data_IF_524153753462
#
_entry.id   IF_524153753462
#
_cell.length_a   1.000
_cell.length_b   1.000
_cell.length_c   1.000
_cell.angle_alpha   90.00
_cell.angle_beta   90.00
_cell.angle_gamma   90.00
#
_symmetry.space_group_name_H-M   'P 1'
#
loop_
_entity.id
_entity.type
_entity.pdbx_description
1 polymer ?
#
# COMPACT_ATOMS: atom_id res chain seq x y z
N UNK A 1 7.41 -14.06 3.07
CA UNK A 1 6.23 -13.30 1.82
C UNK A 1 5.31 -13.17 2.29
N UNK A 2 4.79 -12.35 2.80
CA UNK A 2 3.23 -12.41 3.62
C UNK A 2 2.47 -12.38 2.47
N UNK A 3 1.49 -13.11 1.91
CA UNK A 3 0.17 -13.22 1.32
C UNK A 3 -0.25 -12.16 1.34
N UNK A 4 -0.51 -11.39 2.24
CA UNK A 4 -1.84 -10.72 3.12
C UNK A 4 -1.51 -9.26 1.85
N UNK A 5 -0.33 -8.97 2.30
CA UNK A 5 0.31 -7.29 1.70
C UNK A 5 -0.26 -7.30 0.47
N UNK A 6 0.56 -7.77 -0.66
CA UNK A 6 0.10 -7.77 -2.18
C UNK A 6 -1.36 -8.08 -2.22
N UNK A 7 -2.34 -8.62 -2.16
CA UNK A 7 -4.17 -8.56 -2.00
C UNK A 7 -4.51 -7.08 -1.37
N UNK A 8 -3.50 -6.70 -0.68
CA UNK A 8 -4.12 -5.37 0.24
C UNK A 8 -4.32 -4.23 -0.82
N UNK A 9 -2.69 -4.13 -1.35
CA UNK A 9 -2.53 -3.07 -2.40
C UNK A 9 -2.88 -3.20 -3.26
N UNK A 10 -3.40 -4.23 -4.20
CA UNK A 10 -3.94 -4.27 -5.41
C UNK A 10 -5.62 -3.36 -5.07
N UNK A 11 -6.38 -4.24 -3.87
CA UNK A 11 -7.80 -3.67 -3.93
C UNK A 11 -7.87 -1.95 -3.46
N UNK A 12 -6.37 -1.64 -2.05
CA UNK A 12 -6.70 -0.13 -2.10
C UNK A 12 -6.20 0.61 -3.13
N UNK A 13 -5.03 0.38 -4.46
CA UNK A 13 -4.78 1.15 -5.35
C UNK A 13 -5.66 0.95 -6.61
N UNK A 14 -6.21 -0.21 -6.60
CA UNK A 14 -7.21 -0.39 -8.03
C UNK A 14 -8.35 -0.55 -7.91
N UNK A 15 -9.75 0.16 -6.76
CA UNK A 15 -10.52 -0.81 -6.55
C UNK A 15 -11.44 -1.04 -7.56
N UNK A 16 -11.20 -0.16 -8.80
CA UNK A 16 -12.16 -0.38 -9.74
C UNK A 16 -11.78 -1.60 -10.86
N UNK A 17 -10.77 -2.31 -10.71
CA UNK A 17 -10.27 -3.50 -10.76
C UNK A 17 -10.77 -4.71 -10.37
N UNK A 18 -11.49 -5.74 -11.05
CA UNK A 18 -12.14 -6.93 -10.77
C UNK A 18 -10.56 -7.83 -10.74
N UNK A 19 -10.08 -8.02 -9.54
CA UNK A 19 -8.96 -8.73 -9.16
C UNK A 19 -8.92 -10.04 -8.85
N UNK A 20 -10.46 -10.68 -8.84
CA UNK A 20 -10.69 -11.96 -8.70
C UNK A 20 -10.52 -12.93 -9.75
N UNK A 21 -9.74 -13.91 -10.04
CA UNK A 21 -10.01 -15.11 -10.85
C UNK A 21 -10.27 -16.37 -10.26
N UNK A 22 -10.62 -16.84 -11.21
CA UNK A 22 -11.00 -18.78 -11.30
C UNK A 22 -9.77 -18.94 -11.04
N UNK A 23 -9.71 -20.27 -10.91
CA UNK A 23 -8.70 -21.50 -10.98
C UNK A 23 -8.94 -21.80 -12.69
N UNK A 24 -9.99 -21.83 -13.57
CA UNK A 24 -9.59 -22.06 -14.83
C UNK A 24 -8.72 -20.22 -15.63
N UNK A 25 -9.31 -19.48 -15.22
CA UNK A 25 -8.94 -17.79 -15.48
C UNK A 25 -7.43 -17.79 -15.59
N UNK A 26 -7.28 -18.52 -13.92
CA UNK A 26 -5.45 -18.31 -13.68
C UNK A 26 -4.64 -19.21 -14.38
N UNK A 27 -5.33 -20.97 -14.79
CA UNK A 27 -4.74 -21.45 -15.84
C UNK A 27 -4.63 -21.27 -17.51
N UNK A 28 -5.67 -20.24 -17.61
CA UNK A 28 -5.78 -19.95 -18.92
C UNK A 28 -4.85 -19.17 -19.14
N UNK A 29 -4.62 -17.83 -18.06
CA UNK A 29 -3.33 -16.41 -17.91
C UNK A 29 -1.93 -17.66 -18.11
N UNK A 30 -1.48 -18.43 -16.88
CA UNK A 30 -0.39 -19.06 -17.34
C UNK A 30 -0.03 -19.82 -18.76
N UNK A 31 -1.16 -20.33 -19.65
CA UNK A 31 -0.96 -20.80 -21.01
C UNK A 31 -0.72 -19.51 -22.06
N UNK A 32 -1.15 -18.68 -21.66
CA UNK A 32 -0.39 -17.16 -22.80
C UNK A 32 0.29 -17.06 -22.49
N UNK A 33 0.80 -16.64 -20.79
CA UNK A 33 1.91 -16.24 -20.82
C UNK A 33 3.54 -17.49 -21.10
N UNK A 34 3.17 -18.54 -21.28
CA UNK A 34 3.88 -19.33 -21.65
C UNK A 34 4.05 -19.49 -22.76
N UNK A 35 2.85 -19.14 -23.78
CA UNK A 35 3.42 -18.77 -25.21
C UNK A 35 3.81 -17.51 -25.22
N UNK A 36 4.15 -16.60 -24.73
CA UNK A 36 4.97 -15.45 -24.63
C UNK A 36 4.22 -14.46 -24.87
N UNK A 37 2.92 -14.25 -25.05
CA UNK A 37 2.06 -13.20 -24.87
C UNK A 37 1.86 -12.09 -24.14
N UNK A 38 1.56 -10.85 -24.48
CA UNK A 38 1.70 -9.59 -23.95
C UNK A 38 0.64 -9.55 -22.40
N UNK A 39 0.94 -8.97 -21.77
CA UNK A 39 -0.03 -8.64 -20.61
C UNK A 39 -1.56 -8.15 -21.32
N UNK A 40 -1.09 -7.33 -22.60
CA UNK A 40 -2.19 -6.64 -23.34
C UNK A 40 -3.03 -7.58 -24.06
N UNK A 41 -2.05 -8.67 -24.65
CA UNK A 41 -3.31 -9.53 -25.73
C UNK A 41 -3.41 -10.53 -25.02
N UNK A 42 -2.96 -10.76 -23.35
CA UNK A 42 -4.07 -11.53 -22.51
C UNK A 42 -5.06 -10.92 -22.50
N UNK A 43 -5.33 -9.72 -22.06
CA UNK A 43 -6.35 -9.20 -21.33
C UNK A 43 -7.16 -9.03 -22.64
N UNK A 44 -7.15 -8.94 -23.80
CA UNK A 44 -7.92 -8.55 -24.78
C UNK A 44 -8.44 -9.94 -25.39
N UNK A 45 -7.45 -11.20 -25.16
CA UNK A 45 -7.95 -13.04 -25.06
C UNK A 45 -9.34 -13.29 -24.25
N UNK A 46 -8.45 -12.66 -22.76
CA UNK A 46 -9.61 -13.13 -21.17
C UNK A 46 -10.63 -12.35 -21.19
N UNK A 47 -10.97 -10.98 -22.28
CA UNK A 47 -11.98 -10.16 -21.85
C UNK A 47 -11.77 -9.28 -20.48
N UNK A 48 -10.56 -8.96 -20.26
CA UNK A 48 -10.04 -8.74 -19.11
C UNK A 48 -9.49 -6.77 -19.30
N UNK A 49 -9.33 -6.43 -17.83
CA UNK A 49 -8.46 -4.82 -18.54
C UNK A 49 -7.05 -5.35 -17.87
N UNK A 50 -5.84 -4.99 -18.70
CA UNK A 50 -4.74 -4.88 -19.00
C UNK A 50 -3.72 -5.26 -17.32
N UNK A 51 -4.71 -4.25 -16.45
CA UNK A 51 -3.63 -3.73 -14.98
C UNK A 51 -4.49 -5.31 -14.54
N UNK A 52 -5.66 -5.56 -14.36
CA UNK A 52 -6.09 -6.92 -13.79
C UNK A 52 -5.01 -8.56 -14.29
N UNK A 53 -5.19 -8.20 -15.37
CA UNK A 53 -4.07 -9.27 -15.59
C UNK A 53 -2.71 -9.29 -15.57
N UNK A 54 -2.01 -8.04 -15.23
CA UNK A 54 -0.58 -7.73 -15.01
C UNK A 54 -0.82 -8.13 -13.42
N UNK A 55 -1.67 -7.92 -12.52
CA UNK A 55 -1.45 -7.83 -11.05
C UNK A 55 -1.70 -9.75 -10.70
N UNK A 56 -2.70 -10.12 -11.63
CA UNK A 56 -2.70 -11.57 -11.40
C UNK A 56 -1.73 -12.10 -11.74
N UNK A 57 -0.95 -11.89 -13.02
CA UNK A 57 0.17 -12.42 -13.97
C UNK A 57 1.10 -12.65 -12.85
N UNK A 58 1.90 -10.84 -11.85
CA UNK A 58 2.55 -10.84 -11.06
C UNK A 58 2.52 -12.29 -10.01
N UNK A 59 0.77 -12.02 -9.28
CA UNK A 59 0.54 -13.11 -8.70
C UNK A 59 1.21 -14.36 -8.50
N UNK A 60 0.92 -14.73 -9.40
CA UNK A 60 1.27 -16.30 -9.91
C UNK A 60 2.57 -16.53 -10.14
N UNK A 61 3.23 -15.38 -10.39
CA UNK A 61 4.84 -15.68 -10.72
C UNK A 61 5.30 -15.64 -12.51
N UNK A 62 3.97 -15.73 -13.41
CA UNK A 62 4.65 -16.08 -14.69
C UNK A 62 4.60 -15.13 -15.50
N UNK A 63 4.14 -13.87 -14.99
CA UNK A 63 4.57 -12.11 -15.50
C UNK A 63 5.96 -11.76 -14.84
N UNK A 64 7.26 -11.31 -15.45
CA UNK A 64 7.97 -10.83 -14.72
C UNK A 64 7.82 -9.45 -14.65
N UNK A 65 7.93 -8.18 -13.90
CA UNK A 65 7.91 -7.45 -13.70
C UNK A 65 9.55 -6.82 -14.72
N UNK A 66 9.91 -6.94 -16.00
CA UNK A 66 11.24 -6.47 -16.42
C UNK A 66 10.93 -5.49 -15.63
N UNK A 67 12.19 -4.98 -14.57
CA UNK A 67 12.72 -3.96 -14.66
C UNK A 67 12.77 -3.02 -15.57
N UNK A 68 12.15 -2.76 -15.61
CA UNK A 68 11.71 -1.18 -16.60
C UNK A 68 13.10 -0.60 -15.90
N UNK A 69 14.04 -0.32 -16.18
CA UNK A 69 14.94 0.79 -15.37
C UNK A 69 14.39 1.48 -15.09
N UNK A 70 12.98 1.96 -14.65
CA UNK A 70 13.05 3.48 -14.33
C UNK A 70 14.04 3.86 -14.07
N UNK A 71 14.91 4.32 -14.99
CA UNK A 71 15.57 5.72 -14.61
C UNK A 71 14.48 6.41 -13.60
N UNK A 72 15.02 6.11 -12.23
CA UNK A 72 14.37 7.32 -11.37
C UNK A 72 14.67 8.79 -12.42
N UNK A 73 13.70 9.41 -12.19
CA UNK A 73 14.16 10.70 -13.07
C UNK A 73 14.88 11.37 -11.89
N UNK A 74 16.42 10.72 -11.18
CA UNK A 74 16.97 11.24 -10.54
C UNK A 74 17.35 12.72 -10.97
N UNK A 75 17.40 12.92 -12.80
CA UNK A 75 17.61 13.99 -13.52
C UNK A 75 16.57 15.45 -13.14
N UNK A 76 15.36 15.24 -11.90
CA UNK A 76 14.60 16.27 -11.82
C UNK A 76 14.83 16.51 -10.07
N UNK A 77 16.17 15.76 -9.81
CA UNK A 77 16.85 16.25 -8.36
C UNK A 77 18.12 17.17 -9.35
N UNK A 78 17.45 18.45 -9.23
CA UNK A 78 18.40 19.78 -9.53
C UNK A 78 19.77 19.70 -9.11
N UNK A 79 20.63 19.90 -9.86
CA UNK A 79 21.90 20.02 -9.63
C UNK A 79 22.72 20.60 -8.15
N UNK A 80 21.46 21.57 -7.53
CA UNK A 80 21.38 21.95 -6.18
C UNK A 80 20.72 21.16 -5.25
N UNK A 81 19.68 20.11 -5.30
CA UNK A 81 19.59 18.78 -4.38
C UNK A 81 20.86 18.09 -4.13
N UNK A 82 21.34 19.15 -2.90
CA UNK A 82 22.63 18.67 -2.14
C UNK A 82 22.32 17.86 -0.97
N UNK A 83 22.27 16.54 -0.62
CA UNK A 83 21.59 16.06 0.36
C UNK A 83 21.97 16.23 1.23
N UNK A 84 23.30 17.23 1.95
CA UNK A 84 24.13 17.11 2.86
C UNK A 84 23.95 18.72 2.97
N UNK A 85 22.92 19.38 2.25
CA UNK A 85 22.48 20.96 2.75
C UNK A 85 21.64 21.30 4.02
N UNK A 86 22.13 21.28 5.28
CA UNK A 86 22.03 21.40 6.11
C UNK A 86 20.85 22.59 6.15
N UNK A 87 21.16 23.57 5.62
CA UNK A 87 20.46 25.08 5.56
C UNK A 87 18.94 25.13 5.37
N UNK A 88 18.62 24.04 5.44
CA UNK A 88 17.16 23.81 5.03
C UNK A 88 16.17 23.47 6.35
N UNK A 89 17.14 22.74 7.45
CA UNK A 89 16.59 22.25 8.51
C UNK A 89 16.25 23.59 9.33
N UNK A 90 15.08 23.68 9.93
CA UNK A 90 14.95 24.56 11.20
C UNK A 90 15.74 24.70 12.25
N UNK A 91 16.06 25.39 12.60
CA UNK A 91 17.40 26.02 13.52
C UNK A 91 16.61 25.13 15.21
N UNK A 92 15.04 25.00 15.31
CA UNK A 92 14.74 24.07 16.55
C UNK A 92 14.68 23.18 16.77
N UNK A 93 14.72 22.03 17.07
CA UNK A 93 14.44 20.95 17.06
C UNK A 93 13.01 20.59 17.48
N UNK A 94 12.38 19.68 16.53
CA UNK A 94 10.55 19.63 16.98
C UNK A 94 10.69 18.93 18.37
N UNK A 95 9.67 19.51 19.25
CA UNK A 95 9.40 19.11 20.51
C UNK A 95 8.55 18.04 20.77
N UNK A 96 8.98 17.08 21.79
CA UNK A 96 8.40 15.41 22.11
C UNK A 96 6.70 15.79 21.86
N UNK A 97 6.26 16.77 22.00
CA UNK A 97 4.79 16.52 21.56
C UNK A 97 4.19 16.54 20.05
N UNK A 98 5.36 17.16 19.34
CA UNK A 98 5.29 17.62 17.89
C UNK A 98 5.22 15.92 17.37
N UNK A 99 6.61 15.52 17.85
CA UNK A 99 6.90 14.21 17.54
C UNK A 99 5.48 13.32 18.01
N UNK A 100 4.94 13.04 19.24
CA UNK A 100 4.08 12.24 19.34
C UNK A 100 2.56 12.57 18.25
N UNK A 101 2.29 14.10 18.10
CA UNK A 101 0.92 14.21 17.53
C UNK A 101 1.75 13.62 15.76
N UNK A 102 2.67 13.58 15.89
CA UNK A 102 3.22 13.05 14.05
C UNK A 102 2.94 11.64 13.75
N UNK A 103 3.15 11.27 15.18
CA UNK A 103 3.66 9.46 15.06
C UNK A 103 1.68 9.20 15.27
N UNK A 104 1.25 9.55 16.02
CA UNK A 104 -0.32 9.39 15.89
C UNK A 104 -0.85 9.53 14.79
N UNK A 105 -0.50 10.45 14.30
CA UNK A 105 -1.61 11.10 12.86
C UNK A 105 -1.02 9.67 11.65
N UNK A 106 0.54 9.40 12.01
CA UNK A 106 0.61 8.22 10.31
C UNK A 106 0.01 6.93 11.31
N UNK A 107 0.32 6.48 12.78
CA UNK A 107 -0.30 5.44 12.78
C UNK A 107 -1.97 5.29 12.54
N UNK A 108 -2.16 6.17 12.34
CA UNK A 108 -4.20 6.33 12.21
C UNK A 108 -4.21 6.42 10.65
N UNK A 109 -3.21 6.74 10.24
CA UNK A 109 -3.19 6.36 8.58
C UNK A 109 -2.78 5.12 8.44
N UNK A 110 -2.03 4.35 8.64
CA UNK A 110 -1.80 2.82 8.99
C UNK A 110 -2.90 2.27 9.31
N UNK A 111 -3.23 2.45 10.14
CA UNK A 111 -4.40 1.43 10.44
C UNK A 111 -5.50 1.45 10.11
N UNK A 112 -6.03 2.92 9.58
CA UNK A 112 -7.05 3.33 8.51
C UNK A 112 -7.05 2.18 7.09
N UNK A 113 -6.01 2.29 6.73
CA UNK A 113 -5.55 1.29 5.24
C UNK A 113 -5.83 -0.41 5.33
N UNK A 114 -6.08 -0.58 7.26
CA UNK A 114 -5.71 -1.60 7.19
C UNK A 114 -6.52 -2.20 7.78
N UNK A 115 -7.88 -1.37 8.10
CA UNK A 115 -8.83 -1.59 8.49
C UNK A 115 -10.05 -1.16 7.57
N UNK A 116 -9.59 -0.55 5.91
CA UNK A 116 -10.51 -0.79 4.72
C UNK A 116 -10.37 -1.96 4.45
N UNK A 117 -8.67 -2.59 4.72
CA UNK A 117 -8.88 -3.81 4.01
C UNK A 117 -9.64 -5.14 4.69
N UNK A 118 -9.69 -5.20 5.83
CA UNK A 118 -10.21 -6.13 6.89
C UNK A 118 -11.48 -5.67 6.58
N UNK A 119 -12.36 -4.70 6.22
CA UNK A 119 -13.55 -4.17 6.04
C UNK A 119 -13.98 -5.28 4.40
N UNK A 120 -13.49 -4.82 3.80
CA UNK A 120 -13.28 -5.79 2.26
C UNK A 120 -13.70 -7.18 2.64
N UNK A 121 -12.71 -7.57 3.56
CA UNK A 121 -12.81 -9.32 3.89
C UNK A 121 -14.28 -9.54 4.65
N UNK A 122 -14.26 -8.96 5.79
CA UNK A 122 -16.05 -9.27 5.69
C UNK A 122 -16.98 -8.75 5.64
N UNK A 123 -16.81 -7.76 4.55
CA UNK A 123 -18.19 -7.92 3.72
C UNK A 123 -18.31 -8.81 2.28
N UNK A 124 -16.88 -9.57 2.00
CA UNK A 124 -16.58 -10.62 1.18
C UNK A 124 -17.18 -12.27 2.35
N UNK A 125 -17.71 -12.14 3.03
CA UNK A 125 -17.67 -13.09 4.14
C UNK A 125 -16.28 -14.05 4.72
N UNK A 126 -15.00 -13.15 4.18
CA UNK A 126 -14.02 -14.27 4.54
C UNK A 126 -13.12 -13.92 5.88
N UNK A 127 -13.63 -13.37 6.60
CA UNK A 127 -13.67 -13.42 8.18
C UNK A 127 -15.41 -12.91 8.82
N UNK A 128 -14.97 -13.63 9.57
CA UNK A 128 -16.23 -13.16 10.77
C UNK A 128 -15.65 -12.47 11.97
N UNK A 129 -16.11 -11.36 12.24
CA UNK A 129 -16.04 -10.34 13.44
C UNK A 129 -16.77 -10.72 14.33
N UNK A 130 -16.38 -10.23 16.03
CA UNK A 130 -17.66 -9.81 16.73
C UNK A 130 -18.23 -8.52 16.44
N UNK A 131 -19.69 -8.32 16.67
CA UNK A 131 -20.26 -7.29 16.13
C UNK A 131 -19.92 -6.32 17.06
N UNK A 132 -19.93 -6.20 18.36
CA UNK A 132 -19.67 -4.93 19.41
C UNK A 132 -17.76 -4.37 19.08
N UNK A 133 -17.00 -4.99 18.67
CA UNK A 133 -16.21 -4.80 18.44
C UNK A 133 -15.97 -3.81 17.37
N UNK A 134 -16.72 -5.07 15.80
CA UNK A 134 -16.66 -4.31 14.98
C UNK A 134 -17.45 -2.32 14.48
N UNK A 135 -18.39 -2.60 15.79
CA UNK A 135 -19.16 -1.07 15.48
C UNK A 135 -18.12 -0.33 15.79
N UNK A 136 -17.42 -0.70 17.04
CA UNK A 136 -15.87 0.65 17.75
C UNK A 136 -15.47 0.76 16.65
N UNK A 137 -14.84 -0.21 15.98
CA UNK A 137 -13.80 -0.09 14.79
C UNK A 137 -14.45 0.52 13.54
N UNK A 138 -15.51 0.44 12.85
CA UNK A 138 -16.40 1.82 12.57
C UNK A 138 -16.50 2.61 12.96
N UNK A 139 -16.43 3.07 14.07
CA UNK A 139 -16.81 4.10 14.64
C UNK A 139 -15.29 5.14 14.89
N UNK A 140 -14.21 4.13 14.80
CA UNK A 140 -12.70 5.01 15.09
C UNK A 140 -12.51 5.21 13.46
N UNK A 141 -12.53 4.52 12.63
CA UNK A 141 -12.36 4.66 11.41
C UNK A 141 -12.92 6.56 11.04
N UNK A 142 -14.15 6.42 11.25
CA UNK A 142 -15.04 7.19 10.87
C UNK A 142 -14.70 9.10 11.60
N UNK A 143 -14.12 8.43 12.88
CA UNK A 143 -13.29 9.37 13.20
C UNK A 143 -12.01 10.11 12.54
N UNK A 144 -11.06 9.24 12.29
CA UNK A 144 -10.14 9.24 11.57
C UNK A 144 -10.62 10.21 10.33
N UNK A 145 -11.76 9.68 9.79
CA UNK A 145 -11.86 10.62 8.58
C UNK A 145 -12.30 11.90 9.02
N UNK A 146 -12.78 12.03 10.00
CA UNK A 146 -13.14 13.42 10.28
C UNK A 146 -12.05 14.27 10.54
N UNK A 147 -11.42 13.74 11.15
CA UNK A 147 -10.13 14.35 11.94
C UNK A 147 -9.30 15.15 10.45
N UNK A 148 -8.67 13.85 9.73
CA UNK A 148 -7.93 13.85 8.58
C UNK A 148 -8.31 14.35 7.13
N UNK A 149 -9.63 13.82 6.82
CA UNK A 149 -10.20 13.52 5.66
C UNK A 149 -9.85 12.63 5.23
N UNK A 150 -10.58 12.02 4.40
CA UNK A 150 -10.71 10.92 3.62
C UNK A 150 -9.79 10.98 2.55
N UNK A 151 -9.25 12.29 1.48
CA UNK A 151 -8.63 12.46 0.55
C UNK A 151 -6.62 11.71 1.08
N UNK A 152 -6.60 12.40 2.47
CA UNK A 152 -5.36 12.10 3.29
C UNK A 152 -4.45 10.36 3.52
N UNK A 153 -5.80 10.04 3.24
CA UNK A 153 -5.77 8.69 4.13
C UNK A 153 -5.85 7.46 3.19
N UNK A 154 -5.10 7.91 1.82
CA UNK A 154 -5.01 6.49 0.13
C UNK A 154 -5.56 7.15 -0.40
N UNK A 155 -5.94 5.87 -1.33
CA UNK A 155 -4.89 4.83 -1.51
C UNK A 155 -3.39 5.68 -1.96
N UNK A 156 -2.55 4.18 -1.01
CA UNK A 156 -1.09 4.54 -1.42
C UNK A 156 -0.16 4.03 -2.06
N UNK A 157 0.84 4.29 -2.87
CA UNK A 157 1.38 3.70 -3.76
C UNK A 157 2.71 2.98 -2.98
N UNK A 158 3.09 1.29 -3.31
CA UNK A 158 4.12 1.32 -2.74
C UNK A 158 4.92 1.77 -1.76
N UNK A 159 5.62 2.82 -2.75
CA UNK A 159 6.68 3.71 -2.24
C UNK A 159 6.14 4.50 -1.04
N UNK A 160 4.79 5.04 -1.30
CA UNK A 160 4.24 6.10 -0.17
C UNK A 160 3.65 5.16 0.73
N UNK A 161 3.48 4.07 0.64
CA UNK A 161 3.29 2.60 1.84
C UNK A 161 4.48 2.94 2.90
N UNK A 162 5.84 2.47 2.11
CA UNK A 162 6.88 2.09 2.69
C UNK A 162 7.42 3.02 3.17
N UNK A 163 7.11 4.42 2.76
CA UNK A 163 7.99 5.83 3.33
C UNK A 163 6.84 6.22 4.85
N UNK A 164 5.45 5.52 4.52
CA UNK A 164 4.64 5.44 5.79
C UNK A 164 5.06 4.84 7.22
N UNK A 165 5.72 3.82 6.99
CA UNK A 165 5.82 2.51 7.65
C UNK A 165 7.65 3.04 8.33
N UNK A 166 8.32 3.86 7.43
CA UNK A 166 9.78 3.91 7.84
C UNK A 166 9.61 5.51 8.66
N UNK A 167 8.37 6.01 8.29
CA UNK A 167 8.36 7.39 9.29
C UNK A 167 8.01 6.88 10.81
N UNK A 168 6.99 6.29 10.69
CA UNK A 168 5.74 5.51 12.09
C UNK A 168 7.47 4.84 12.70
N UNK A 169 7.91 4.15 11.80
CA UNK A 169 9.96 3.53 12.64
C UNK A 169 10.46 4.35 13.66
N UNK A 170 11.14 5.54 12.77
CA UNK A 170 11.53 6.49 13.17
C UNK A 170 11.10 7.57 14.53
N UNK A 171 10.17 7.96 14.06
CA UNK A 171 9.26 8.62 14.98
C UNK A 171 9.61 8.06 16.27
N UNK A 172 8.94 6.06 16.59
CA UNK A 172 8.89 5.56 17.32
C UNK A 172 10.50 5.37 18.02
N UNK A 173 11.22 5.09 17.64
CA UNK A 173 12.67 4.97 17.77
C UNK A 173 12.84 6.34 18.63
N UNK A 174 12.91 7.78 18.11
CA UNK A 174 12.84 8.83 18.42
C UNK A 174 12.26 9.14 19.96
N UNK A 175 10.71 8.24 20.14
CA UNK A 175 10.46 8.23 21.27
C UNK A 175 10.76 7.19 22.39
N UNK A 176 11.70 6.30 21.78
CA UNK A 176 12.45 5.18 22.83
C UNK A 176 11.47 3.85 22.58
N UNK A 177 11.44 3.49 21.67
CA UNK A 177 11.15 2.13 21.18
C UNK A 177 12.06 1.53 20.47
N UNK A 178 12.23 0.16 20.42
CA UNK A 178 12.81 -0.35 19.84
C UNK A 178 13.02 -0.13 18.19
N UNK A 179 14.24 -0.33 17.70
CA UNK A 179 14.58 -0.26 16.33
C UNK A 179 13.51 -1.23 15.06
N UNK A 180 13.62 -2.34 16.06
CA UNK A 180 13.08 -3.82 14.96
C UNK A 180 11.41 -3.73 15.03
N UNK A 181 10.87 -3.38 13.79
CA UNK A 181 9.27 -3.09 13.80
C UNK A 181 9.10 -4.17 12.98
N UNK A 182 9.49 -4.98 12.42
CA UNK A 182 9.17 -5.65 11.38
C UNK A 182 7.62 -6.72 11.88
N UNK A 183 7.05 -6.35 13.32
CA UNK A 183 6.34 -7.26 14.07
C UNK A 183 5.33 -6.22 13.84
N UNK A 184 4.30 -5.87 12.92
CA UNK A 184 3.08 -5.55 12.57
C UNK A 184 2.13 -6.08 12.53
#
# INVERSE_FOLDING_TARGET
MNLYSDRYFAVLTYPKYNITFTDDESQELMAYSAMGYTPKEIARAMNRDEPEIILHGLYLGVLKVSRVEQKLPIQHLGADCNPYDWNHFSSEPRTVDQIIRLEKLIQDKIWFVCHMAKRADVERGLIHVDPDKWAKELEAADQIVREQGIQNLGPYTETQWSMLLGKLSALRWVLGHEWDFFDL
#
